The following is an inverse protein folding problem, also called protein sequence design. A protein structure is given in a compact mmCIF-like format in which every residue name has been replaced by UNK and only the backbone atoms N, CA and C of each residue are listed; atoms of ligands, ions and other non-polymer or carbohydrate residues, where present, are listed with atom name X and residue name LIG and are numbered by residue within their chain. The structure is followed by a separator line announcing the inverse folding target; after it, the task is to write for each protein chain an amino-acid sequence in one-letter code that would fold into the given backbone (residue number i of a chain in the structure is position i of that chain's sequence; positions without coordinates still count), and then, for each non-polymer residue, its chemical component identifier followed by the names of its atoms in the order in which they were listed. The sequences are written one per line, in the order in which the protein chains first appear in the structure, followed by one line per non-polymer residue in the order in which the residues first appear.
data_IF_837139470054
#
_entry.id   IF_837139470054
#
_cell.length_a   1.000
_cell.length_b   1.000
_cell.length_c   1.000
_cell.angle_alpha   90.00
_cell.angle_beta   90.00
_cell.angle_gamma   90.00
#
_symmetry.space_group_name_H-M   'P 1'
#
loop_
_entity.id
_entity.type
_entity.pdbx_description
1 polymer ?
#
# COMPACT_ATOMS: atom_id res chain seq x y z
N UNK A 1 5.79 -8.29 20.43
CA UNK A 1 4.61 -7.91 19.66
C UNK A 1 4.54 -6.58 18.44
N UNK A 2 4.67 -6.82 17.52
CA UNK A 2 4.30 -5.99 16.35
C UNK A 2 3.62 -5.13 16.48
N UNK A 3 3.92 -3.87 16.18
CA UNK A 3 2.73 -2.33 15.28
C UNK A 3 2.66 -2.56 14.02
N UNK A 4 1.70 -2.10 13.52
CA UNK A 4 1.63 -2.12 12.12
C UNK A 4 0.60 -0.76 11.57
N UNK A 5 1.49 0.23 11.01
CA UNK A 5 0.88 1.49 10.40
C UNK A 5 0.24 1.20 8.65
N UNK A 6 -0.79 0.85 8.77
CA UNK A 6 -1.85 0.81 7.49
C UNK A 6 -2.34 1.87 6.62
N UNK A 7 -2.04 2.27 5.63
CA UNK A 7 -2.91 3.17 4.48
C UNK A 7 -3.55 2.16 3.96
N UNK A 8 -5.36 3.09 3.21
CA UNK A 8 -6.25 2.42 3.10
C UNK A 8 -6.97 0.90 3.83
N UNK A 9 -6.89 1.19 4.89
CA UNK A 9 -7.17 -0.15 5.74
C UNK A 9 -8.85 -0.36 6.28
N UNK A 10 -9.89 0.26 5.40
CA UNK A 10 -11.29 0.47 5.65
C UNK A 10 -11.88 -0.32 4.93
N UNK A 11 -11.10 -1.02 3.93
CA UNK A 11 -11.81 -1.88 2.47
C UNK A 11 -10.72 -2.92 1.81
N UNK A 12 -11.20 -3.90 1.30
CA UNK A 12 -10.41 -4.60 0.32
C UNK A 12 -9.22 -5.00 1.36
N UNK A 13 -7.96 -4.84 0.59
CA UNK A 13 -6.75 -5.82 1.23
C UNK A 13 -6.87 -4.85 2.57
N UNK A 14 -6.76 -3.52 2.37
CA UNK A 14 -6.27 -3.35 3.88
C UNK A 14 -7.28 -3.49 4.91
N UNK A 15 -8.41 -3.42 4.64
CA UNK A 15 -9.13 -4.17 5.87
C UNK A 15 -8.80 -5.79 6.17
N UNK A 16 -8.55 -6.41 5.32
CA UNK A 16 -8.33 -7.78 5.54
C UNK A 16 -6.78 -8.10 5.91
N UNK A 17 -5.92 -7.53 5.85
CA UNK A 17 -4.57 -7.30 6.84
C UNK A 17 -4.77 -6.44 8.12
N UNK A 18 -5.48 -5.84 8.03
CA UNK A 18 -5.83 -5.51 8.94
C UNK A 18 -6.52 -6.50 10.43
N UNK A 19 -7.91 -7.32 10.08
CA UNK A 19 -8.35 -8.32 10.69
C UNK A 19 -6.85 -9.26 11.18
N UNK A 20 -6.79 -10.12 9.79
CA UNK A 20 -5.94 -10.77 10.38
C UNK A 20 -4.34 -10.74 11.03
N UNK A 21 -3.71 -8.88 11.39
CA UNK A 21 -3.03 -8.62 12.11
C UNK A 21 -3.88 -8.67 13.40
N UNK A 22 -5.14 -8.02 13.48
CA UNK A 22 -5.83 -7.95 15.09
C UNK A 22 -5.81 -9.25 16.00
N UNK A 23 -6.18 -10.08 14.70
CA UNK A 23 -6.55 -11.50 15.05
C UNK A 23 -5.23 -12.63 15.51
N UNK A 24 -4.18 -11.80 15.25
CA UNK A 24 -2.69 -12.55 15.62
C UNK A 24 -2.32 -11.57 17.01
N UNK A 25 -3.37 -11.01 17.70
CA UNK A 25 -2.70 -10.05 18.76
C UNK A 25 -1.71 -8.61 18.55
N UNK A 26 -1.62 -8.46 17.41
CA UNK A 26 -0.68 -6.98 16.67
C UNK A 26 -1.40 -5.88 16.90
N UNK A 27 -0.70 -4.46 17.30
CA UNK A 27 -1.28 -3.22 17.20
C UNK A 27 -1.53 -2.90 15.92
N UNK A 28 -2.57 -2.29 15.49
CA UNK A 28 -2.48 -1.38 14.21
C UNK A 28 -3.10 -0.21 14.03
N UNK A 29 -2.03 0.85 13.73
CA UNK A 29 -2.42 2.20 13.61
C UNK A 29 -3.51 1.91 12.20
N UNK A 30 -4.20 2.42 11.59
CA UNK A 30 -5.50 2.19 10.14
C UNK A 30 -5.71 3.37 9.52
N UNK A 31 -5.21 3.80 8.67
CA UNK A 31 -5.63 5.27 8.32
C UNK A 31 -6.31 5.19 6.94
N UNK A 32 -7.87 5.86 6.89
CA UNK A 32 -8.74 5.95 6.16
C UNK A 32 -9.40 6.84 6.20
N UNK A 33 -10.52 6.94 4.80
CA UNK A 33 -11.55 7.96 4.80
C UNK A 33 -12.41 7.67 6.07
N UNK A 34 -12.97 6.43 5.76
CA UNK A 34 -14.14 5.65 6.13
C UNK A 34 -13.90 5.20 7.40
N UNK A 35 -14.44 5.66 8.65
CA UNK A 35 -13.79 4.72 10.11
C UNK A 35 -14.00 3.15 9.85
N UNK A 36 -13.53 2.85 10.22
CA UNK A 36 -13.61 0.76 10.83
C UNK A 36 -14.40 0.99 11.99
N UNK A 37 -15.29 -0.26 12.60
CA UNK A 37 -15.54 -0.58 13.50
C UNK A 37 -14.26 -0.60 14.57
N UNK A 38 -14.73 -0.12 15.71
CA UNK A 38 -13.18 -0.76 16.96
C UNK A 38 -13.71 -1.84 17.15
N UNK A 39 -12.36 -2.01 17.26
CA UNK A 39 -11.57 -3.31 17.86
C UNK A 39 -10.34 -3.51 18.78
N UNK A 40 -9.80 -4.42 19.83
CA UNK A 40 -9.13 -4.60 20.45
C UNK A 40 -7.42 -4.56 19.93
N UNK A 41 -6.58 -3.92 20.00
CA UNK A 41 -5.42 -3.36 19.03
C UNK A 41 -5.80 -2.14 18.15
N UNK A 42 -6.85 -1.63 17.62
CA UNK A 42 -7.08 -0.93 16.44
C UNK A 42 -6.95 0.63 16.99
N UNK A 43 -5.93 1.32 16.71
CA UNK A 43 -6.49 2.59 16.78
C UNK A 43 -6.85 3.28 14.87
N UNK A 44 -7.50 3.87 14.65
CA UNK A 44 -8.15 4.09 13.40
C UNK A 44 -8.07 5.58 13.41
N UNK A 45 -7.71 6.31 12.61
CA UNK A 45 -7.38 7.57 12.39
C UNK A 45 -8.53 7.92 10.95
N UNK A 46 -9.40 8.62 10.57
CA UNK A 46 -9.99 9.00 9.60
C UNK A 46 -9.33 10.55 9.53
N UNK A 47 -8.90 9.98 7.82
CA UNK A 47 -7.81 10.74 6.98
C UNK A 47 -8.36 11.25 6.02
N UNK A 48 -8.10 11.79 5.03
CA UNK A 48 -7.44 12.46 3.43
C UNK A 48 -6.40 11.72 3.01
N UNK A 49 -6.07 10.92 1.97
CA UNK A 49 -4.25 10.90 1.70
C UNK A 49 -4.05 12.05 0.21
N UNK A 50 -5.22 12.65 -0.15
CA UNK A 50 -4.95 13.12 -1.33
C UNK A 50 -4.86 14.41 -0.57
N UNK A 51 -4.53 14.94 0.89
CA UNK A 51 -3.58 15.93 1.64
C UNK A 51 -2.75 15.07 2.58
N UNK A 52 -1.83 14.57 2.17
CA UNK A 52 -1.07 13.68 2.69
C UNK A 52 -0.41 14.14 3.81
N UNK A 53 0.43 15.62 3.92
CA UNK A 53 1.34 16.28 4.91
C UNK A 53 1.43 15.96 5.84
N UNK A 54 -0.16 16.69 6.03
CA UNK A 54 -0.63 16.52 7.50
C UNK A 54 -0.83 15.43 8.17
N UNK A 55 -0.91 14.06 7.47
CA UNK A 55 -1.06 13.03 7.72
C UNK A 55 0.30 12.19 8.52
N UNK A 56 1.35 12.92 7.39
CA UNK A 56 2.79 12.20 7.46
C UNK A 56 3.31 12.78 8.78
N UNK A 57 3.22 13.79 9.15
CA UNK A 57 3.38 15.01 10.41
C UNK A 57 2.91 14.63 11.52
N UNK A 58 1.45 14.35 11.30
CA UNK A 58 1.27 13.23 12.40
C UNK A 58 1.48 12.12 12.70
N UNK A 59 1.59 11.52 11.72
CA UNK A 59 2.71 9.87 12.04
C UNK A 59 3.86 9.81 12.30
N UNK A 60 4.68 10.58 12.13
CA UNK A 60 6.13 10.95 12.95
C UNK A 60 5.62 11.45 14.32
N UNK A 61 5.11 12.32 14.69
CA UNK A 61 4.52 12.70 15.67
C UNK A 61 4.04 11.65 17.30
N UNK A 62 3.08 10.92 16.48
CA UNK A 62 2.40 9.86 17.03
C UNK A 62 3.48 8.81 17.07
N UNK A 63 3.87 8.17 16.24
CA UNK A 63 5.39 7.52 16.59
C UNK A 63 6.01 7.37 17.77
N UNK A 64 6.76 9.21 17.56
CA UNK A 64 7.61 9.41 18.60
C UNK A 64 7.06 9.32 19.88
N UNK A 65 6.04 9.42 20.55
CA UNK A 65 4.89 9.13 21.54
C UNK A 65 4.77 7.22 21.88
N UNK A 66 5.01 6.48 20.98
CA UNK A 66 5.11 5.40 21.70
C UNK A 66 5.94 5.08 22.24
N UNK A 67 5.76 3.99 23.21
CA UNK A 67 6.59 3.16 23.93
C UNK A 67 7.05 1.88 23.35
N UNK A 68 9.06 2.14 22.21
CA UNK A 68 9.39 1.79 20.98
C UNK A 68 9.58 0.27 21.55
N UNK A 69 9.66 -0.12 23.43
CA UNK A 69 10.32 -1.04 24.01
C UNK A 69 9.15 -2.46 24.01
N UNK A 70 7.85 -1.86 23.73
CA UNK A 70 6.76 -3.16 23.32
C UNK A 70 6.85 -3.90 21.76
N UNK A 71 7.76 -3.10 21.41
CA UNK A 71 7.70 -3.79 19.56
C UNK A 71 8.87 -3.93 19.16
N UNK A 72 9.19 -5.58 18.71
CA UNK A 72 10.01 -6.56 18.49
C UNK A 72 10.26 -5.89 16.83
N UNK A 73 8.91 -5.49 16.16
CA UNK A 73 9.31 -4.98 14.40
C UNK A 73 7.76 -3.77 14.67
N UNK A 74 8.14 -2.80 13.78
CA UNK A 74 7.16 -1.68 13.57
C UNK A 74 7.23 -1.82 11.22
N UNK A 75 6.22 -1.98 11.53
CA UNK A 75 5.78 -2.48 9.70
C UNK A 75 4.86 -0.71 9.32
N UNK A 76 5.09 -0.51 8.34
CA UNK A 76 4.08 0.09 7.52
C UNK A 76 3.79 -0.62 6.20
N UNK A 77 2.53 -0.30 5.78
CA UNK A 77 2.01 -0.80 5.02
C UNK A 77 1.53 0.25 3.90
N UNK A 78 2.12 0.50 3.06
CA UNK A 78 1.26 1.39 2.17
C UNK A 78 0.44 1.03 1.33
N UNK A 79 -0.87 0.81 1.44
CA UNK A 79 -1.79 0.03 0.88
C UNK A 79 -2.77 0.94 -0.16
N UNK A 80 -2.96 2.55 0.60
CA UNK A 80 -3.94 3.19 -0.42
C UNK A 80 -3.98 3.60 -1.77
N UNK A 81 -4.48 3.47 -2.65
CA UNK A 81 -4.09 3.87 -3.90
C UNK A 81 -5.58 3.88 -4.53
N UNK A 82 -5.69 4.58 -5.37
CA UNK A 82 -6.91 5.10 -6.19
C UNK A 82 -6.86 5.05 -7.71
N UNK A 83 -7.57 4.43 -8.50
CA UNK A 83 -7.42 5.02 -9.96
C UNK A 83 -8.61 5.56 -10.40
N UNK A 84 -8.41 6.48 -11.50
CA UNK A 84 -9.37 7.09 -12.08
C UNK A 84 -10.33 6.65 -13.02
N UNK A 85 -11.41 7.47 -13.67
CA UNK A 85 -11.87 6.65 -14.36
C UNK A 85 -11.20 6.14 -15.63
N UNK A 86 -10.85 4.82 -16.39
CA UNK A 86 -10.14 4.24 -17.58
C UNK A 86 -10.09 5.40 -18.48
N UNK A 87 -9.71 5.96 -19.22
CA UNK A 87 -9.14 6.92 -20.46
C UNK A 87 -8.28 7.62 -20.82
N UNK A 88 -7.82 7.81 -22.16
CA UNK A 88 -6.90 8.15 -22.74
C UNK A 88 -6.74 9.74 -21.84
N UNK A 89 -5.37 10.33 -20.98
CA UNK A 89 -5.08 11.20 -20.41
C UNK A 89 -6.16 12.36 -20.40
N UNK A 90 -5.86 13.35 -21.92
CA UNK A 90 -6.04 14.38 -21.88
C UNK A 90 -7.91 14.21 -21.49
N UNK A 91 -8.60 12.72 -21.81
CA UNK A 91 -9.99 12.97 -21.08
C UNK A 91 -10.19 12.87 -19.67
N UNK A 92 -9.40 12.82 -19.16
CA UNK A 92 -9.61 12.35 -17.37
C UNK A 92 -9.51 13.96 -16.95
N UNK A 93 -10.29 14.24 -16.29
CA UNK A 93 -10.28 15.91 -14.75
C UNK A 93 -9.26 16.10 -14.63
N UNK A 94 -8.25 17.12 -14.89
CA UNK A 94 -6.71 17.29 -13.90
C UNK A 94 -7.16 17.18 -12.42
N UNK A 95 -7.82 17.27 -11.73
CA UNK A 95 -8.23 17.13 -10.36
C UNK A 95 -8.14 15.59 -10.38
N UNK A 96 -8.74 14.93 -10.76
CA UNK A 96 -8.67 13.82 -10.60
C UNK A 96 -7.19 12.75 -10.69
N UNK A 97 -6.87 13.68 -11.80
CA UNK A 97 -5.23 13.02 -12.29
C UNK A 97 -4.46 13.48 -10.89
N UNK A 98 -4.46 14.51 -10.55
CA UNK A 98 -3.45 15.35 -9.36
C UNK A 98 -4.41 14.22 -7.64
N UNK A 99 -4.98 13.79 -7.83
CA UNK A 99 -5.50 13.04 -6.55
C UNK A 99 -5.00 11.64 -7.08
N UNK A 100 -4.91 11.17 -8.22
CA UNK A 100 -4.12 9.85 -8.07
C UNK A 100 -2.98 10.13 -8.08
N UNK A 101 -1.75 10.72 -8.23
CA UNK A 101 -0.66 10.98 -7.81
C UNK A 101 -0.15 10.99 -5.90
N UNK A 102 -1.06 12.19 -5.83
CA UNK A 102 -1.24 12.49 -4.52
C UNK A 102 -1.23 11.62 -3.73
N UNK A 103 -2.17 10.36 -4.16
CA UNK A 103 -3.21 9.04 -2.96
C UNK A 103 -2.18 7.64 -3.45
N UNK A 104 -1.32 7.65 -4.66
CA UNK A 104 -0.44 6.53 -5.02
C UNK A 104 0.87 6.95 -4.75
N UNK A 105 1.32 7.76 -5.13
CA UNK A 105 2.64 8.55 -5.08
C UNK A 105 2.82 8.95 -3.58
N UNK A 106 2.55 10.52 -3.84
CA UNK A 106 3.18 11.40 -2.85
C UNK A 106 2.80 10.83 -1.31
N UNK A 107 1.79 10.68 -1.59
CA UNK A 107 1.54 9.75 0.14
C UNK A 107 2.26 8.69 0.59
N UNK A 108 2.39 7.86 -0.10
CA UNK A 108 3.64 6.29 -0.49
C UNK A 108 4.93 7.45 0.38
N UNK A 109 5.92 8.48 0.17
CA UNK A 109 6.68 8.93 0.04
C UNK A 109 6.52 9.10 0.85
N UNK A 110 5.42 10.03 1.72
CA UNK A 110 5.67 11.37 2.84
C UNK A 110 5.33 10.31 4.10
N UNK A 111 4.84 9.15 4.12
CA UNK A 111 4.72 8.21 5.40
C UNK A 111 5.38 7.66 5.39
N UNK A 112 6.08 6.52 4.24
CA UNK A 112 7.79 6.40 4.30
C UNK A 112 8.65 7.60 5.11
N UNK A 113 8.66 8.62 4.56
CA UNK A 113 9.55 9.44 5.25
C UNK A 113 9.09 9.82 6.87
N UNK A 114 7.81 10.03 7.13
CA UNK A 114 7.42 10.13 8.55
C UNK A 114 7.84 9.02 9.08
N UNK A 115 7.26 7.76 8.53
CA UNK A 115 7.84 6.39 9.66
C UNK A 115 9.47 6.41 10.18
N UNK A 116 9.98 6.40 8.79
CA UNK A 116 11.47 6.45 8.96
C UNK A 116 12.48 7.28 9.94
N UNK A 117 11.48 8.21 10.01
CA UNK A 117 12.36 9.52 10.90
C UNK A 117 11.47 8.96 12.30
N UNK A 118 10.37 8.58 12.42
CA UNK A 118 9.55 8.45 13.80
C UNK A 118 9.66 7.60 14.75
N UNK A 119 10.47 6.73 13.39
CA UNK A 119 10.73 5.22 14.40
C UNK A 119 12.50 5.28 14.23
N UNK A 120 13.14 6.09 13.64
CA UNK A 120 14.91 6.20 13.78
C UNK A 120 15.23 5.45 14.91
N UNK A 121 15.02 6.07 16.27
CA UNK A 121 15.74 5.07 16.97
C UNK A 121 15.18 3.87 17.94
N UNK A 122 14.63 3.58 17.34
CA UNK A 122 13.56 2.22 17.56
C UNK A 122 14.52 0.89 17.26
N UNK A 123 14.93 -0.04 18.60
CA UNK A 123 15.68 -1.10 18.55
C UNK A 123 14.87 -2.46 17.76
N UNK A 124 13.81 -2.58 17.64
CA UNK A 124 12.96 -3.38 16.62
C UNK A 124 13.78 -3.16 15.24
N UNK A 125 12.82 -4.58 14.97
CA UNK A 125 13.02 -4.49 13.26
C UNK A 125 12.21 -3.22 12.40
N UNK A 126 12.54 -2.86 11.50
CA UNK A 126 11.57 -1.85 10.83
C UNK A 126 11.81 -2.69 9.59
N UNK A 127 9.92 -2.92 9.17
CA UNK A 127 10.14 -2.68 7.38
C UNK A 127 8.88 -1.78 7.15
N UNK A 128 9.03 -1.73 5.79
CA UNK A 128 8.42 -1.02 4.80
C UNK A 128 7.49 -1.76 3.22
N UNK A 129 6.57 -2.12 3.41
CA UNK A 129 5.61 -2.30 2.60
C UNK A 129 4.82 -1.55 1.40
N UNK A 130 5.25 -1.47 0.31
CA UNK A 130 4.56 -0.38 -0.12
C UNK A 130 3.97 -1.33 -1.64
N UNK A 131 2.41 -1.35 -1.58
CA UNK A 131 1.50 -2.10 -2.57
C UNK A 131 1.48 -1.90 -3.73
N UNK A 132 2.15 -2.07 -4.72
CA UNK A 132 2.25 -2.35 -5.98
C UNK A 132 1.15 -2.46 -6.96
N UNK A 133 1.78 -2.50 -8.37
CA UNK A 133 1.01 -3.92 -9.27
C UNK A 133 2.34 -3.90 -10.08
N UNK A 134 1.49 -5.02 -11.06
CA UNK A 134 2.40 -4.92 -12.12
C UNK A 134 2.41 -4.21 -13.62
N UNK A 135 1.70 -2.99 -13.16
CA UNK A 135 1.90 -2.24 -13.42
C UNK A 135 2.84 -0.64 -13.49
N UNK A 136 3.48 -1.00 -12.52
CA UNK A 136 4.55 -0.30 -12.08
C UNK A 136 6.05 -0.83 -13.15
N UNK A 137 5.77 -1.95 -13.69
CA UNK A 137 6.47 -2.61 -14.65
C UNK A 137 6.19 -2.60 -16.11
N UNK A 138 4.75 -2.85 -16.43
CA UNK A 138 4.72 -2.37 -17.81
C UNK A 138 3.45 -1.40 -17.67
N UNK A 139 3.45 -0.69 -19.08
CA UNK A 139 2.69 0.56 -19.40
C UNK A 139 1.22 -0.24 -20.09
N UNK A 140 -0.09 -0.02 -19.53
CA UNK A 140 -1.60 0.09 -20.25
C UNK A 140 -2.03 1.25 -20.30
N UNK A 141 -2.63 1.11 -21.71
CA UNK A 141 -3.59 2.15 -22.14
C UNK A 141 -4.76 2.52 -21.17
N UNK A 142 -5.05 3.97 -21.11
CA UNK A 142 -5.90 4.38 -20.43
C UNK A 142 -6.36 4.59 -19.13
N UNK A 143 -4.83 4.14 -18.73
CA UNK A 143 -3.85 3.99 -16.54
C UNK A 143 -2.99 4.82 -16.54
N UNK A 144 -2.47 5.74 -17.54
CA UNK A 144 -1.31 6.65 -17.48
C UNK A 144 -1.28 7.20 -15.99
N UNK A 145 -1.96 7.70 -15.50
CA UNK A 145 -1.42 8.26 -13.74
C UNK A 145 -1.70 7.10 -12.77
N UNK A 146 -2.10 5.95 -13.02
CA UNK A 146 -2.39 4.89 -12.36
C UNK A 146 -0.36 4.26 -12.09
N UNK A 147 -0.73 3.81 -13.50
CA UNK A 147 1.17 3.45 -13.89
C UNK A 147 2.35 4.11 -13.62
N UNK A 148 2.12 5.11 -13.16
CA UNK A 148 3.24 6.66 -12.93
C UNK A 148 2.86 5.92 -11.68
N UNK A 149 2.57 6.56 -10.84
CA UNK A 149 2.25 6.45 -9.77
C UNK A 149 2.76 4.97 -8.77
N UNK A 150 2.50 3.76 -9.46
CA UNK A 150 3.14 2.27 -9.47
C UNK A 150 4.19 2.55 -9.76
N UNK A 151 5.17 2.83 -10.72
CA UNK A 151 6.46 3.14 -11.20
C UNK A 151 7.29 3.53 -10.67
N UNK A 152 6.54 4.64 -10.09
CA UNK A 152 7.51 5.74 -9.10
C UNK A 152 7.48 5.29 -7.76
N UNK A 153 6.27 4.64 -7.43
CA UNK A 153 6.70 4.03 -6.21
C UNK A 153 7.84 2.52 -6.10
N UNK A 154 7.58 1.96 -7.24
CA UNK A 154 8.47 0.44 -7.39
C UNK A 154 10.26 1.28 -7.27
N UNK A 155 10.53 2.46 -8.12
CA UNK A 155 11.79 3.15 -8.05
C UNK A 155 12.08 3.99 -6.69
N UNK A 156 11.09 4.47 -6.07
CA UNK A 156 11.34 5.30 -4.91
C UNK A 156 11.66 3.74 -4.05
N UNK A 157 10.90 3.24 -3.52
CA UNK A 157 10.99 1.58 -2.85
C UNK A 157 13.24 1.38 -3.02
N UNK A 158 12.98 1.30 -4.23
CA UNK A 158 14.42 0.89 -4.51
C UNK A 158 15.48 2.14 -4.21
N UNK A 159 15.54 3.73 -4.12
CA UNK A 159 16.09 4.40 -3.50
C UNK A 159 16.43 4.29 -2.33
N UNK A 160 15.02 4.43 -1.17
CA UNK A 160 15.00 4.34 0.07
C UNK A 160 15.62 2.89 0.61
N UNK A 161 15.29 1.79 0.11
CA UNK A 161 16.20 0.85 0.34
C UNK A 161 18.01 0.79 0.45
N UNK A 162 18.26 1.39 -0.86
CA UNK A 162 19.62 1.71 -0.88
C UNK A 162 20.38 2.77 0.14
N UNK A 163 19.09 3.53 1.27
CA UNK A 163 19.72 4.56 1.81
C UNK A 163 19.57 3.93 3.03
N UNK A 164 18.67 2.96 3.36
CA UNK A 164 18.47 2.52 4.89
C UNK A 164 19.42 1.20 5.05
N UNK A 165 20.14 0.37 3.72
CA UNK A 165 20.90 -0.23 3.92
C UNK A 165 22.42 0.09 4.48
N UNK A 166 22.75 1.54 4.47
CA UNK A 166 23.94 2.23 4.75
C UNK A 166 23.65 2.36 6.44
N UNK A 167 22.69 2.12 6.94
CA UNK A 167 22.37 2.25 8.51
C UNK A 167 22.33 0.99 8.76
N UNK A 168 23.31 0.81 10.48
CA UNK A 168 23.13 -0.18 11.00
C UNK A 168 21.89 -0.81 11.56
N UNK A 169 20.77 -0.34 12.20
CA UNK A 169 19.27 -0.61 12.20
C UNK A 169 18.65 0.11 11.18
N UNK A 170 18.54 -0.06 9.59
CA UNK A 170 17.71 0.21 8.84
C UNK A 170 16.80 -0.39 8.58
N UNK A 171 15.81 -0.29 8.09
CA UNK A 171 14.40 -0.36 7.53
C UNK A 171 14.70 -1.42 6.57
N UNK A 172 14.20 -2.39 6.19
CA UNK A 172 13.73 -3.72 4.79
C UNK A 172 12.37 -3.04 4.36
N UNK A 173 12.77 -2.56 3.08
CA UNK A 173 11.75 -1.67 2.00
C UNK A 173 11.55 -2.88 1.11
N UNK A 174 10.23 -2.75 0.50
CA UNK A 174 9.81 -3.53 -0.76
C UNK A 174 8.38 -2.98 -1.04
N UNK A 175 8.68 -2.98 -2.69
CA UNK A 175 7.47 -2.54 -3.21
C UNK A 175 6.78 -4.10 -3.96
N UNK A 176 5.74 -4.00 -3.59
CA UNK A 176 5.24 -5.49 -3.55
C UNK A 176 3.94 -5.56 -4.81
N UNK A 177 3.82 -6.35 -6.00
CA UNK A 177 2.44 -6.72 -6.83
C UNK A 177 2.02 -7.71 -5.85
N UNK A 178 0.64 -7.17 -5.60
CA UNK A 178 -0.11 -8.46 -4.77
C UNK A 178 -0.93 -9.39 -5.42
N UNK A 179 -1.13 -9.61 -7.03
CA UNK A 179 -1.49 -10.15 -7.64
C UNK A 179 -3.29 -9.38 -8.34
N UNK A 180 -3.63 -10.44 -8.47
CA UNK A 180 -5.14 -9.80 -8.93
C UNK A 180 -6.19 -9.90 -8.07
N UNK A 181 -6.39 -8.98 -7.48
CA UNK A 181 -7.44 -9.05 -5.75
C UNK A 181 -9.16 -8.30 -6.62
N UNK A 182 -10.38 -9.62 -5.85
CA UNK A 182 -11.50 -9.01 -6.44
C UNK A 182 -11.77 -8.20 -5.21
N UNK A 183 -11.74 -6.71 -5.83
CA UNK A 183 -12.23 -5.70 -4.95
C UNK A 183 -12.84 -4.32 -5.98
N UNK A 184 -13.44 -3.12 -5.91
CA UNK A 184 -13.96 -2.13 -6.11
C UNK A 184 -13.24 -1.46 -6.90
N UNK A 185 -12.15 -2.16 -7.38
CA UNK A 185 -11.23 -1.39 -8.20
C UNK A 185 -10.95 -2.20 -9.67
N UNK A 186 -11.24 -3.45 -9.01
CA UNK A 186 -11.39 -4.51 -10.06
C UNK A 186 -13.11 -4.16 -10.95
N UNK A 187 -13.94 -3.99 -9.93
CA UNK A 187 -14.98 -3.46 -10.58
C UNK A 187 -15.13 -2.63 -11.40
N UNK A 188 -14.58 -1.21 -11.30
CA UNK A 188 -14.44 -0.60 -11.53
C UNK A 188 -14.18 -0.27 -13.22
N UNK A 189 -12.97 -1.57 -13.11
CA UNK A 189 -12.42 -1.66 -14.04
C UNK A 189 -13.34 -2.13 -15.26
N UNK A 190 -13.12 -3.30 -15.12
CA UNK A 190 -14.25 -4.33 -15.75
C UNK A 190 -15.72 -4.01 -16.50
N UNK A 191 -15.97 -2.52 -15.56
CA UNK A 191 -17.37 -1.85 -15.68
C UNK A 191 -17.23 -0.53 -16.58
N UNK A 192 -15.71 -0.43 -16.61
CA UNK A 192 -15.35 0.92 -17.73
C UNK A 192 -15.96 0.59 -19.07
N UNK A 193 -16.12 2.26 -19.85
CA UNK A 193 -16.55 1.56 -21.48
C UNK A 193 -15.46 1.57 -22.39
N UNK A 194 -15.94 0.35 -22.75
CA UNK A 194 -14.90 -0.44 -23.83
C UNK A 194 -14.11 0.53 -25.02
N UNK A 195 -14.60 1.81 -25.55
CA UNK A 195 -14.07 2.13 -26.53
C UNK A 195 -13.25 3.44 -25.83
N UNK A 196 -13.17 3.86 -24.55
CA UNK A 196 -12.30 4.43 -23.54
C UNK A 196 -11.21 3.80 -22.99
N UNK A 197 -11.46 2.26 -22.86
CA UNK A 197 -10.34 1.26 -21.87
C UNK A 197 -10.42 0.16 -22.79
N UNK A 198 -9.46 -0.01 -23.97
CA UNK A 198 -9.48 -1.45 -24.92
C UNK A 198 -9.18 -2.60 -23.93
N UNK A 199 -8.53 -2.70 -22.74
CA UNK A 199 -8.42 -3.69 -21.93
C UNK A 199 -9.78 -4.34 -21.01
N UNK A 200 -10.65 -3.60 -21.21
CA UNK A 200 -12.04 -3.52 -20.38
C UNK A 200 -12.81 -5.63 -20.67
N UNK A 201 -12.48 -5.86 -21.33
CA UNK A 201 -12.53 -7.53 -22.02
C UNK A 201 -11.77 -8.12 -21.28
N UNK A 202 -10.46 -7.57 -20.82
CA UNK A 202 -9.67 -9.17 -20.36
C UNK A 202 -10.02 -8.33 -18.67
N UNK A 203 -10.34 -7.29 -18.19
CA UNK A 203 -10.31 -7.56 -17.04
C UNK A 203 -12.20 -7.96 -16.34
N UNK A 204 -13.14 -7.99 -17.34
CA UNK A 204 -13.93 -9.03 -17.55
C UNK A 204 -13.56 -10.43 -17.23
N UNK A 205 -12.98 -11.04 -18.43
CA UNK A 205 -12.52 -11.82 -18.33
C UNK A 205 -12.37 -12.62 -17.08
N UNK A 206 -11.16 -11.86 -16.30
CA UNK A 206 -11.03 -12.65 -14.97
C UNK A 206 -11.59 -13.12 -14.12
N UNK A 207 -12.63 -12.21 -13.88
CA UNK A 207 -13.79 -12.31 -13.49
C UNK A 207 -14.54 -13.55 -13.65
N UNK A 208 -14.54 -13.65 -15.07
CA UNK A 208 -15.56 -14.90 -15.35
C UNK A 208 -15.13 -15.98 -15.36
N UNK A 209 -13.50 -16.11 -15.36
CA UNK A 209 -12.70 -17.28 -15.22
C UNK A 209 -11.65 -17.35 -13.96
N UNK A 210 -12.82 -16.71 -13.06
CA UNK A 210 -12.25 -16.63 -11.35
C UNK A 210 -11.04 -16.88 -11.36
N UNK A 211 -10.30 -15.43 -11.79
CA UNK A 211 -8.23 -15.65 -12.17
C UNK A 211 -8.19 -14.44 -10.46
N UNK A 212 -9.38 -14.02 -9.94
CA UNK A 212 -9.68 -12.96 -9.23
C UNK A 212 -9.10 -13.48 -7.44
N UNK A 213 -8.56 -13.59 -6.96
CA UNK A 213 -8.25 -13.88 -5.81
C UNK A 213 -9.13 -13.22 -4.81
N UNK A 214 -9.45 -13.07 -2.99
CA UNK A 214 -10.15 -12.65 -2.83
C UNK A 214 -9.00 -11.77 -1.35
N UNK A 215 -9.46 -10.42 -0.85
CA UNK A 215 -8.88 -9.94 -0.28
C UNK A 215 -7.96 -10.54 0.79
N UNK A 216 -8.73 -11.52 1.66
CA UNK A 216 -7.98 -12.30 2.67
C UNK A 216 -7.67 -13.47 2.10
N UNK A 217 -7.21 -14.16 0.88
CA UNK A 217 -6.17 -14.71 0.63
C UNK A 217 -4.85 -14.09 0.17
N UNK A 218 -4.94 -12.70 -0.73
CA UNK A 218 -3.94 -12.29 -0.82
C UNK A 218 -3.37 -12.02 0.19
N UNK A 219 -4.09 -10.99 1.26
CA UNK A 219 -3.65 -10.66 2.96
C UNK A 219 -2.62 -11.76 3.19
N UNK A 220 -3.22 -13.29 3.42
CA UNK A 220 -2.34 -14.04 3.75
C UNK A 220 -1.41 -14.66 3.23
N UNK A 221 -1.24 -13.98 2.10
CA UNK A 221 0.20 -13.98 0.78
C UNK A 221 1.21 -12.85 1.65
N UNK A 222 0.85 -11.87 1.43
CA UNK A 222 1.51 -10.71 2.01
C UNK A 222 1.98 -10.42 2.84
N UNK A 223 1.25 -11.11 4.00
CA UNK A 223 1.83 -11.34 5.58
C UNK A 223 2.95 -12.46 5.69
N UNK A 224 2.76 -13.62 4.76
CA UNK A 224 3.69 -14.58 4.73
C UNK A 224 4.93 -13.95 3.89
N UNK A 225 4.59 -13.09 2.55
CA UNK A 225 5.81 -12.72 2.52
C UNK A 225 6.88 -11.56 3.21
N UNK A 226 5.96 -11.06 3.83
CA UNK A 226 6.48 -9.84 5.20
C UNK A 226 7.47 -10.39 6.15
N UNK A 227 6.82 -11.86 6.20
CA UNK A 227 7.35 -13.02 7.25
C UNK A 227 8.47 -13.63 6.92
N UNK A 228 9.07 -13.40 5.76
CA UNK A 228 10.36 -14.10 5.03
C UNK A 228 11.96 -13.89 5.50
N UNK A 229 12.75 -14.52 5.85
CA UNK A 229 13.85 -13.94 6.16
C UNK A 229 14.67 -13.20 5.65
N UNK A 230 14.36 -13.73 4.38
CA UNK A 230 14.67 -12.50 3.05
C UNK A 230 14.12 -11.61 2.37
N UNK A 231 12.78 -11.27 3.67
CA UNK A 231 12.57 -9.90 2.94
C UNK A 231 13.19 -8.69 3.25
N UNK A 232 13.12 -7.91 2.30
CA UNK A 232 14.06 -6.50 2.01
C UNK A 232 15.08 -7.01 0.64
N UNK A 233 15.23 -8.21 0.37
CA UNK A 233 17.02 -8.98 -0.58
C UNK A 233 16.57 -7.88 -1.76
N UNK A 234 15.36 -8.57 -2.08
CA UNK A 234 14.54 -7.37 -3.34
C UNK A 234 13.63 -6.42 -3.28
N UNK A 235 14.00 -5.25 -3.81
CA UNK A 235 13.36 -4.07 -3.30
C UNK A 235 11.79 -3.62 -4.15
N UNK A 236 11.48 -4.96 -5.49
CA UNK A 236 10.55 -4.96 -6.08
C UNK A 236 10.68 -6.21 -6.05
N UNK A 237 9.39 -6.90 -5.70
CA UNK A 237 9.02 -8.42 -5.56
C UNK A 237 7.20 -8.43 -5.94
N UNK A 238 6.84 -10.01 -6.32
CA UNK A 238 5.24 -10.01 -6.51
C UNK A 238 5.36 -11.56 -5.76
N UNK A 239 4.36 -11.47 -5.09
CA UNK A 239 3.90 -12.00 -3.99
C UNK A 239 3.71 -13.69 -4.60
N UNK A 240 3.51 -13.85 -6.03
CA UNK A 240 3.32 -14.79 -6.57
C UNK A 240 4.73 -15.19 -6.87
N UNK A 241 5.61 -14.63 -6.85
CA UNK A 241 7.42 -15.56 -7.17
C UNK A 241 7.91 -15.88 -5.59
N UNK A 242 7.60 -17.07 -5.75
CA UNK A 242 8.54 -17.76 -4.73
C UNK A 242 10.23 -17.60 -4.40
#
# INVERSE_FOLDING_TARGET
MKLFVISGASRGLGAALTAQLLAQGHRVLGLARRAAPAAPGLVFWSVDLADPLPVAERLQAWLGQQNAAEFDEVVLINNAGVVTEPGPVQGVPLAQLSSALRVGLEATLLLSAAFLAGTRDWAGQKKIVNISSGLGRRAMAAAAPYCAAKAGMDHLSRAMALDEERRPNGARIVSLAPGIIDTDMQVQLRSADPAKFPDQSRFAAFKAEGQLETAEAVATKVLRYLGRADFGSNPVADVRED
#
